data_IF_420878932648
#
_entry.id   IF_420878932648
#
_cell.length_a   1.000
_cell.length_b   1.000
_cell.length_c   1.000
_cell.angle_alpha   90.00
_cell.angle_beta   90.00
_cell.angle_gamma   90.00
#
_symmetry.space_group_name_H-M   'P 1'
#
loop_
_entity.id
_entity.type
_entity.pdbx_description
1 polymer ?
#
# COMPACT_ATOMS: atom_id res chain seq x y z
N UNK A 1 43.31 -24.62 14.44
CA UNK A 1 42.44 -24.37 13.33
C UNK A 1 42.87 -23.25 12.17
N UNK A 2 42.98 -23.45 10.99
CA UNK A 2 43.32 -23.61 10.33
C UNK A 2 42.72 -22.51 9.19
N UNK A 3 42.22 -21.32 8.67
CA UNK A 3 41.38 -20.44 8.22
C UNK A 3 42.03 -20.45 6.70
N UNK A 4 41.09 -21.40 5.68
CA UNK A 4 41.36 -21.20 5.03
C UNK A 4 41.12 -19.99 3.99
N UNK A 5 41.80 -19.58 3.03
CA UNK A 5 41.25 -18.19 2.57
C UNK A 5 40.81 -18.34 1.26
N UNK A 6 39.84 -17.85 0.99
CA UNK A 6 39.02 -17.57 -0.30
C UNK A 6 39.65 -17.39 -1.98
N UNK A 7 40.89 -16.99 -1.40
CA UNK A 7 41.78 -16.76 -2.99
C UNK A 7 42.48 -17.70 -3.28
N UNK A 8 42.45 -18.95 -2.68
CA UNK A 8 42.78 -20.34 -3.52
C UNK A 8 41.82 -21.19 -4.46
N UNK A 9 40.56 -20.81 -4.10
CA UNK A 9 39.40 -21.67 -5.15
C UNK A 9 39.22 -21.18 -6.73
N UNK A 10 40.31 -20.09 -6.68
CA UNK A 10 40.20 -19.41 -8.33
C UNK A 10 41.23 -19.66 -9.35
N UNK A 11 42.23 -20.28 -8.46
CA UNK A 11 43.15 -20.40 -9.82
C UNK A 11 43.83 -21.83 -10.25
N UNK A 12 42.37 -22.75 -9.57
CA UNK A 12 42.43 -24.22 -9.94
C UNK A 12 41.38 -24.29 -11.29
N UNK A 13 40.97 -23.60 -12.00
CA UNK A 13 39.43 -23.68 -13.00
C UNK A 13 40.17 -22.80 -14.22
N UNK A 14 41.93 -22.93 -14.10
CA UNK A 14 42.47 -22.00 -15.11
C UNK A 14 42.77 -23.55 -16.29
N UNK A 15 42.81 -24.40 -16.30
CA UNK A 15 43.73 -25.27 -17.70
C UNK A 15 43.32 -26.64 -17.86
N UNK A 16 42.60 -26.74 -18.50
CA UNK A 16 42.07 -27.54 -19.24
C UNK A 16 41.25 -27.34 -20.85
N UNK A 17 41.42 -26.50 -21.91
CA UNK A 17 41.14 -26.55 -23.06
C UNK A 17 42.11 -27.09 -24.11
N UNK A 18 42.22 -27.95 -23.97
CA UNK A 18 42.24 -28.66 -25.00
C UNK A 18 42.07 -30.36 -25.74
N UNK A 19 41.38 -30.40 -26.71
CA UNK A 19 40.79 -31.34 -27.87
C UNK A 19 40.26 -32.24 -27.51
N UNK A 20 38.18 -32.19 -27.43
CA UNK A 20 37.51 -33.13 -27.84
C UNK A 20 37.47 -33.40 -29.10
N UNK A 21 37.27 -33.86 -30.11
CA UNK A 21 36.73 -34.31 -31.50
C UNK A 21 35.04 -33.92 -31.72
N UNK A 22 34.90 -33.38 -32.74
CA UNK A 22 33.49 -33.47 -32.83
C UNK A 22 32.89 -35.05 -33.47
N UNK A 23 31.89 -35.23 -32.33
CA UNK A 23 30.90 -36.48 -32.79
C UNK A 23 29.61 -35.88 -31.87
N UNK A 24 28.51 -35.37 -32.38
CA UNK A 24 27.12 -35.46 -32.41
C UNK A 24 26.58 -34.92 -31.29
N UNK A 25 26.26 -33.17 -31.10
CA UNK A 25 25.73 -32.67 -30.58
C UNK A 25 24.26 -32.58 -30.99
N UNK A 26 23.37 -33.60 -30.82
CA UNK A 26 22.06 -33.83 -31.34
C UNK A 26 21.20 -32.47 -30.23
N UNK A 27 21.04 -30.57 -30.84
CA UNK A 27 20.40 -30.33 -29.94
C UNK A 27 19.28 -30.73 -29.56
N UNK A 28 19.41 -31.33 -28.34
CA UNK A 28 17.98 -30.61 -27.31
C UNK A 28 17.29 -29.46 -27.74
N UNK A 29 17.07 -29.17 -28.96
CA UNK A 29 15.97 -28.07 -28.76
C UNK A 29 15.22 -28.03 -28.13
N UNK A 30 14.87 -27.88 -26.60
CA UNK A 30 13.71 -27.92 -26.05
C UNK A 30 12.50 -26.61 -26.55
N UNK A 31 11.69 -27.23 -27.50
CA UNK A 31 10.53 -26.31 -27.70
C UNK A 31 10.49 -25.56 -26.66
N UNK A 32 10.45 -24.47 -26.49
CA UNK A 32 9.26 -23.49 -25.53
C UNK A 32 8.33 -24.30 -25.47
N UNK A 33 7.90 -25.70 -25.00
CA UNK A 33 6.17 -25.35 -24.18
C UNK A 33 5.42 -24.32 -24.48
N UNK A 34 4.39 -23.69 -25.34
CA UNK A 34 3.66 -23.08 -25.83
C UNK A 34 3.07 -23.04 -24.66
N UNK A 35 3.23 -22.56 -22.95
CA UNK A 35 2.22 -22.40 -22.15
C UNK A 35 1.10 -21.71 -22.49
N UNK A 36 -0.12 -22.61 -22.41
CA UNK A 36 -0.73 -21.50 -22.86
C UNK A 36 -1.36 -20.57 -21.81
N UNK A 37 -1.20 -19.16 -21.97
CA UNK A 37 -1.91 -18.40 -21.32
C UNK A 37 -2.99 -18.84 -21.39
N UNK A 38 -3.73 -19.44 -20.44
CA UNK A 38 -5.03 -19.22 -19.30
C UNK A 38 -5.19 -17.99 -19.54
N UNK A 39 -5.94 -17.23 -19.76
CA UNK A 39 -6.47 -15.95 -19.87
C UNK A 39 -6.72 -15.83 -18.14
N UNK A 40 -6.14 -15.59 -17.47
CA UNK A 40 -7.03 -14.59 -16.16
C UNK A 40 -7.94 -14.58 -16.08
N UNK A 41 -8.74 -14.38 -15.42
CA UNK A 41 -9.85 -14.16 -15.13
C UNK A 41 -10.07 -12.84 -13.89
N UNK A 42 -10.17 -11.95 -14.59
CA UNK A 42 -10.34 -10.65 -13.61
C UNK A 42 -11.59 -10.82 -12.63
N UNK A 43 -11.74 -10.93 -11.51
CA UNK A 43 -12.48 -10.67 -10.22
C UNK A 43 -12.86 -9.32 -10.17
N UNK A 44 -12.36 -8.58 -10.04
CA UNK A 44 -12.25 -7.16 -9.39
C UNK A 44 -11.34 -6.51 -10.00
N UNK A 45 -11.43 -4.54 -10.45
CA UNK A 45 -10.86 -3.68 -10.75
C UNK A 45 -10.79 -3.21 -9.23
N UNK A 46 -10.09 -2.18 -8.65
CA UNK A 46 -9.89 -1.60 -7.63
C UNK A 46 -9.13 -0.50 -7.54
N UNK A 47 -9.56 1.05 -7.15
CA UNK A 47 -8.52 1.96 -7.36
C UNK A 47 -8.09 1.81 -6.07
N UNK A 48 -6.50 2.28 -5.66
CA UNK A 48 -6.02 2.64 -4.48
C UNK A 48 -6.08 3.98 -4.44
N UNK A 49 -6.30 4.71 -3.47
CA UNK A 49 -5.76 6.33 -3.24
C UNK A 49 -5.23 6.23 -2.04
N UNK A 50 -4.30 7.40 -1.73
CA UNK A 50 -3.53 7.26 -0.24
C UNK A 50 -2.89 8.71 -0.31
N UNK A 51 -2.28 9.17 0.88
CA UNK A 51 -2.05 10.35 1.36
C UNK A 51 -2.62 11.34 0.65
N UNK A 52 -3.70 11.70 0.41
CA UNK A 52 -4.58 12.45 -0.09
C UNK A 52 -4.13 14.08 0.34
N UNK A 53 -4.07 14.10 1.61
CA UNK A 53 -3.81 15.98 2.23
C UNK A 53 -4.50 16.93 2.25
N UNK A 54 -5.55 16.94 1.89
CA UNK A 54 -6.66 17.24 1.23
C UNK A 54 -6.84 18.72 2.62
N UNK A 55 -6.40 20.22 2.03
CA UNK A 55 -6.75 21.04 2.25
C UNK A 55 -7.51 22.20 1.56
N UNK A 56 -7.15 23.29 2.20
CA UNK A 56 -7.71 24.86 1.30
C UNK A 56 -6.37 25.37 0.07
N UNK A 57 -5.18 24.61 0.76
CA UNK A 57 -4.08 25.31 -0.17
C UNK A 57 -4.07 24.79 -2.45
N UNK A 58 -3.18 25.66 -2.82
CA UNK A 58 -2.96 24.93 -3.82
C UNK A 58 -4.44 24.79 -5.30
N UNK A 59 -5.49 25.01 -5.02
CA UNK A 59 -7.03 24.39 -5.49
C UNK A 59 -6.82 22.83 -5.40
N UNK A 60 -6.28 22.77 -4.37
CA UNK A 60 -6.39 21.03 -4.20
C UNK A 60 -7.65 20.05 -4.19
N UNK A 61 -8.95 20.91 -3.73
CA UNK A 61 -10.23 20.30 -3.81
C UNK A 61 -10.43 20.36 -5.31
N UNK A 62 -10.46 20.91 -5.98
CA UNK A 62 -10.80 20.59 -7.39
C UNK A 62 -9.72 19.99 -7.74
N UNK A 63 -8.39 19.66 -7.65
CA UNK A 63 -7.36 18.97 -8.23
C UNK A 63 -8.01 17.79 -8.35
N UNK A 64 -8.01 17.14 -6.58
CA UNK A 64 -8.60 15.99 -6.30
C UNK A 64 -9.71 15.74 -6.86
N UNK A 65 -11.14 16.52 -6.81
CA UNK A 65 -11.77 15.89 -7.59
C UNK A 65 -11.78 15.62 -8.94
N UNK A 66 -10.82 16.51 -9.59
CA UNK A 66 -10.53 16.25 -11.19
C UNK A 66 -9.82 14.92 -11.43
N UNK A 67 -8.92 14.41 -10.10
CA UNK A 67 -8.68 13.59 -10.27
C UNK A 67 -9.39 11.97 -9.86
N UNK A 68 -10.26 12.00 -9.66
CA UNK A 68 -11.56 11.02 -8.92
C UNK A 68 -12.19 11.02 -10.13
N UNK A 69 -12.70 11.90 -10.82
CA UNK A 69 -13.71 11.99 -12.05
C UNK A 69 -12.73 11.19 -12.92
N UNK A 70 -11.56 11.48 -12.99
CA UNK A 70 -10.57 10.95 -14.17
C UNK A 70 -10.51 9.03 -14.11
N UNK A 71 -10.08 8.91 -12.98
CA UNK A 71 -10.51 7.48 -12.14
C UNK A 71 -11.44 6.87 -12.24
N UNK A 72 -12.72 7.64 -12.45
CA UNK A 72 -14.27 6.56 -12.95
C UNK A 72 -14.31 6.67 -14.18
N UNK A 73 -13.85 7.35 -15.26
CA UNK A 73 -14.42 7.75 -16.27
C UNK A 73 -13.18 6.52 -16.85
N UNK A 74 -12.09 6.76 -16.59
CA UNK A 74 -10.84 5.81 -17.55
C UNK A 74 -10.96 4.55 -17.05
N UNK A 75 -11.04 3.95 -15.62
CA UNK A 75 -10.69 2.78 -15.28
C UNK A 75 -12.29 2.00 -14.44
N UNK A 76 -13.07 2.61 -14.87
CA UNK A 76 -13.75 2.44 -14.28
C UNK A 76 -14.09 1.18 -12.90
N UNK A 77 -13.55 1.23 -11.62
CA UNK A 77 -13.26 0.66 -10.71
C UNK A 77 -14.60 0.07 -10.17
N UNK A 78 -14.36 -0.96 -9.41
CA UNK A 78 -15.81 -1.52 -8.68
C UNK A 78 -15.73 -1.17 -7.29
N UNK A 79 -14.61 -0.30 -6.78
CA UNK A 79 -15.02 0.14 -5.63
C UNK A 79 -13.19 0.99 -5.33
N UNK A 80 -13.24 1.87 -4.21
CA UNK A 80 -12.13 2.01 -3.88
C UNK A 80 -11.35 1.92 -2.60
N UNK A 81 -9.90 1.73 -2.18
CA UNK A 81 -9.28 1.99 -1.28
C UNK A 81 -9.00 3.29 -0.67
N UNK A 82 -9.17 3.67 0.47
CA UNK A 82 -8.51 4.53 1.00
C UNK A 82 -7.22 4.54 1.63
N UNK A 83 -5.78 4.75 1.51
CA UNK A 83 -4.78 4.20 2.13
C UNK A 83 -4.54 5.12 3.10
N UNK A 84 -5.38 6.06 3.81
CA UNK A 84 -5.20 6.93 4.88
C UNK A 84 -4.78 8.19 4.21
N UNK A 85 -4.27 9.50 5.28
CA UNK A 85 -3.88 10.47 5.41
C UNK A 85 -4.71 11.13 4.28
N UNK A 86 -5.72 11.34 4.84
CA UNK A 86 -7.53 11.77 3.94
C UNK A 86 -7.19 13.48 4.07
N UNK A 87 -7.05 14.00 5.03
CA UNK A 87 -6.87 15.27 4.95
C UNK A 87 -5.54 16.06 5.16
N UNK A 88 -5.73 17.32 5.45
CA UNK A 88 -3.96 18.30 5.43
C UNK A 88 -3.17 17.39 6.91
N UNK A 89 -3.53 18.05 7.50
CA UNK A 89 -2.65 17.66 8.89
C UNK A 89 -3.74 18.09 10.04
N UNK A 90 -4.22 16.98 10.55
CA UNK A 90 -4.82 16.96 12.67
C UNK A 90 -3.29 16.78 13.03
N UNK A 91 -2.43 16.47 13.24
CA UNK A 91 -1.54 15.46 14.24
C UNK A 91 -0.92 16.73 14.70
N UNK A 92 -0.56 17.73 14.00
CA UNK A 92 0.74 18.78 14.62
C UNK A 92 0.18 19.10 15.99
N UNK A 93 1.10 19.96 16.72
CA UNK A 93 1.02 20.63 18.18
C UNK A 93 0.47 21.80 17.87
N UNK A 94 0.20 22.74 16.99
CA UNK A 94 -0.22 24.02 16.26
C UNK A 94 -1.58 24.06 15.69
N UNK A 95 -2.31 22.71 15.38
CA UNK A 95 -3.78 22.32 14.82
C UNK A 95 -4.73 22.54 15.56
N UNK A 96 -5.89 23.90 14.99
CA UNK A 96 -6.91 23.71 16.15
C UNK A 96 -7.98 23.57 15.38
N UNK A 97 -8.79 23.53 16.46
CA UNK A 97 -10.19 23.10 16.24
C UNK A 97 -10.77 23.66 15.01
N UNK A 98 -10.86 24.80 14.68
CA UNK A 98 -11.53 25.38 13.17
C UNK A 98 -10.94 24.98 11.97
N UNK A 99 -9.46 24.35 12.05
CA UNK A 99 -8.85 24.15 10.63
C UNK A 99 -9.09 22.78 10.70
N UNK A 100 -9.25 21.69 12.03
CA UNK A 100 -9.97 20.38 11.66
C UNK A 100 -11.08 19.97 11.34
N UNK A 101 -11.93 20.89 11.65
CA UNK A 101 -13.65 21.00 11.26
C UNK A 101 -13.58 21.25 9.70
N UNK A 102 -12.49 22.21 9.28
CA UNK A 102 -12.37 22.88 7.77
C UNK A 102 -12.00 21.50 6.76
N UNK A 103 -11.14 20.84 7.10
CA UNK A 103 -10.35 19.86 6.49
C UNK A 103 -10.75 18.99 5.78
N UNK A 104 -12.11 18.35 7.29
CA UNK A 104 -12.89 16.91 6.99
C UNK A 104 -13.94 18.06 6.50
N UNK A 105 -14.13 18.65 6.03
CA UNK A 105 -15.52 19.71 5.34
C UNK A 105 -15.42 19.66 4.22
N UNK A 106 -14.04 20.28 4.13
CA UNK A 106 -13.23 19.99 2.30
C UNK A 106 -13.57 18.21 1.84
N UNK A 107 -12.81 17.53 2.78
CA UNK A 107 -12.67 15.86 2.21
C UNK A 107 -14.42 15.43 1.95
N UNK A 108 -15.25 15.69 3.27
CA UNK A 108 -16.16 15.19 2.84
C UNK A 108 -17.14 16.01 1.57
N UNK A 109 -16.83 17.27 0.86
CA UNK A 109 -16.91 17.67 0.02
C UNK A 109 -16.55 16.89 -1.44
N UNK A 110 -15.66 16.79 -0.92
CA UNK A 110 -14.79 16.29 -1.87
C UNK A 110 -14.97 14.91 -2.28
N UNK A 111 -15.54 13.72 -1.68
CA UNK A 111 -15.78 12.70 -1.90
C UNK A 111 -17.33 12.78 -2.24
N UNK A 112 -18.10 13.01 -2.21
CA UNK A 112 -19.03 13.21 -2.53
C UNK A 112 -18.61 12.61 -4.22
N UNK A 113 -17.69 12.83 -5.01
CA UNK A 113 -17.82 12.46 -6.39
C UNK A 113 -17.37 11.01 -6.70
N UNK A 114 -17.39 10.39 -5.40
CA UNK A 114 -18.02 8.98 -5.36
C UNK A 114 -19.23 8.62 -4.40
N UNK A 115 -19.82 8.96 -4.43
CA UNK A 115 -21.36 8.81 -3.91
C UNK A 115 -21.65 7.43 -4.17
N UNK A 116 -21.62 6.98 -5.91
CA UNK A 116 -22.05 5.95 -6.12
C UNK A 116 -21.08 4.82 -6.33
N UNK A 117 -20.12 4.93 -5.53
CA UNK A 117 -18.87 3.77 -5.23
C UNK A 117 -18.59 3.32 -3.68
N UNK A 118 -18.60 2.61 -3.66
CA UNK A 118 -17.61 1.86 -1.61
C UNK A 118 -16.73 2.58 -1.94
N UNK A 119 -16.13 3.28 -0.35
CA UNK A 119 -14.78 3.60 0.11
C UNK A 119 -14.63 2.95 1.08
N UNK A 120 -13.72 2.08 1.07
CA UNK A 120 -13.00 1.67 2.23
C UNK A 120 -11.61 1.99 2.66
N UNK A 121 -11.67 2.70 4.20
CA UNK A 121 -10.35 3.76 4.38
C UNK A 121 -9.91 2.82 5.59
N UNK A 122 -8.09 2.85 5.60
CA UNK A 122 -7.55 3.10 7.10
C UNK A 122 -7.29 4.39 7.54
N UNK A 123 -6.77 4.66 8.30
CA UNK A 123 -6.34 5.65 8.97
C UNK A 123 -4.98 6.11 9.12
N UNK A 124 -4.50 7.12 8.33
CA UNK A 124 -3.27 7.74 8.25
C UNK A 124 -2.88 8.83 9.99
N UNK A 125 -1.64 9.17 9.46
CA UNK A 125 -0.88 9.26 10.64
C UNK A 125 -1.09 11.28 11.00
N UNK A 126 -1.94 12.01 9.95
CA UNK A 126 -2.44 12.66 9.75
C UNK A 126 -3.98 12.81 9.68
N UNK A 127 -4.49 11.88 9.87
CA UNK A 127 -6.26 11.58 9.98
C UNK A 127 -6.45 12.31 11.78
N UNK A 128 -5.94 11.94 12.36
CA UNK A 128 -5.74 12.04 14.26
C UNK A 128 -6.14 13.21 14.77
N UNK A 129 -6.68 13.95 15.28
CA UNK A 129 -6.29 15.08 16.35
C UNK A 129 -5.73 14.83 17.72
N UNK A 130 -4.90 14.67 17.99
CA UNK A 130 -3.90 14.27 19.33
C UNK A 130 -4.68 15.80 20.42
N UNK A 131 -3.98 16.83 19.99
CA UNK A 131 -4.29 18.17 20.82
C UNK A 131 -5.77 18.94 20.80
N UNK A 132 -6.67 18.13 20.89
CA UNK A 132 -7.67 18.12 21.28
C UNK A 132 -8.06 18.67 22.37
N UNK A 133 -8.74 19.65 23.49
CA UNK A 133 -8.69 20.07 24.76
C UNK A 133 -9.00 19.09 25.57
N UNK A 134 -9.26 17.98 25.49
CA UNK A 134 -9.46 16.90 26.23
C UNK A 134 -9.24 15.47 25.64
N UNK A 135 -9.01 14.54 26.24
CA UNK A 135 -9.30 12.88 25.79
C UNK A 135 -10.61 12.97 25.32
N UNK A 136 -11.47 13.19 26.28
CA UNK A 136 -13.22 13.27 26.41
C UNK A 136 -13.46 14.12 25.36
N UNK A 137 -12.61 14.76 24.62
CA UNK A 137 -13.63 15.91 23.45
C UNK A 137 -13.57 15.15 22.30
N UNK A 138 -15.18 15.71 22.02
CA UNK A 138 -15.49 14.00 20.49
C UNK A 138 -14.96 14.29 19.23
N UNK A 139 -14.00 15.18 19.53
CA UNK A 139 -12.94 14.87 17.63
C UNK A 139 -11.27 14.19 18.43
N UNK A 140 -11.72 14.11 19.52
CA UNK A 140 -10.10 13.58 19.85
C UNK A 140 -9.93 12.23 19.02
N UNK A 141 -8.22 12.05 18.66
CA UNK A 141 -8.00 10.84 18.55
C UNK A 141 -8.56 9.79 17.36
N UNK A 142 -8.65 8.68 17.52
CA UNK A 142 -9.28 7.42 15.63
C UNK A 142 -10.75 7.53 16.25
N UNK A 143 -11.12 7.43 17.56
CA UNK A 143 -12.99 7.50 17.41
C UNK A 143 -13.88 8.37 16.38
N UNK A 144 -13.12 9.98 16.28
CA UNK A 144 -13.67 10.63 15.56
C UNK A 144 -13.36 10.31 14.00
N UNK A 145 -11.94 9.95 13.67
CA UNK A 145 -11.81 9.75 12.66
C UNK A 145 -12.79 8.46 11.71
N UNK A 146 -13.23 7.80 13.00
CA UNK A 146 -13.56 6.81 12.34
C UNK A 146 -15.17 6.75 11.86
N UNK A 147 -15.79 7.81 12.52
CA UNK A 147 -16.83 8.41 12.03
C UNK A 147 -16.61 8.92 11.19
N UNK A 148 -15.96 9.76 10.98
CA UNK A 148 -15.24 10.96 9.59
C UNK A 148 -15.46 10.18 7.73
N UNK A 149 -14.52 9.10 8.00
CA UNK A 149 -14.32 7.92 7.27
C UNK A 149 -15.47 6.98 6.60
N UNK A 150 -16.86 6.72 8.21
CA UNK A 150 -17.71 6.18 7.93
C UNK A 150 -17.09 4.63 8.09
N UNK A 151 -15.85 4.08 8.62
CA UNK A 151 -15.73 3.26 8.55
C UNK A 151 -16.57 2.27 9.67
N UNK A 152 -16.19 0.71 9.66
CA UNK A 152 -16.81 -0.04 11.09
C UNK A 152 -15.92 0.31 12.06
N UNK A 153 -14.51 0.36 12.53
CA UNK A 153 -13.92 0.38 13.11
C UNK A 153 -12.12 0.81 12.87
N UNK A 154 -11.47 0.95 13.61
CA UNK A 154 -10.19 1.64 12.93
C UNK A 154 -9.16 0.27 12.63
N UNK A 155 -9.59 -1.17 12.28
CA UNK A 155 -9.78 -2.22 11.75
C UNK A 155 -11.07 -3.07 11.28
N UNK A 156 -10.50 -3.47 10.48
CA UNK A 156 -11.99 -4.28 9.95
C UNK A 156 -11.75 -4.88 9.23
N UNK A 157 -12.65 -5.85 8.76
CA UNK A 157 -12.81 -6.97 7.16
C UNK A 157 -13.58 -6.51 6.66
N UNK A 158 -13.73 -7.00 5.01
CA UNK A 158 -14.91 -7.42 4.68
C UNK A 158 -14.26 -8.46 3.13
N UNK A 159 -15.74 -9.09 2.71
CA UNK A 159 -15.59 -9.76 1.59
C UNK A 159 -16.40 -9.06 -0.04
N UNK A 160 -15.44 -9.36 -1.11
CA UNK A 160 -16.03 -9.03 -2.11
C UNK A 160 -16.06 -10.06 -2.74
N UNK A 161 -17.18 -10.76 -3.80
CA UNK A 161 -16.62 -11.90 -4.96
C UNK A 161 -15.85 -12.80 -4.40
N UNK A 162 -15.31 -13.08 -4.85
CA UNK A 162 -13.90 -14.43 -4.25
C UNK A 162 -12.76 -13.72 -3.13
N UNK A 163 -12.58 -12.64 -3.31
CA UNK A 163 -11.70 -12.01 -2.62
C UNK A 163 -11.79 -11.40 -0.84
N UNK A 164 -11.02 -11.52 -0.23
CA UNK A 164 -11.13 -10.96 1.72
C UNK A 164 -10.37 -9.86 1.34
N UNK A 165 -10.46 -8.98 2.35
CA UNK A 165 -9.99 -7.36 2.22
C UNK A 165 -9.98 -7.36 4.04
N UNK A 166 -8.77 -7.16 4.08
CA UNK A 166 -8.34 -6.74 6.03
C UNK A 166 -7.83 -5.52 6.03
N UNK A 167 -7.98 -4.41 6.65
CA UNK A 167 -7.86 -2.93 6.56
C UNK A 167 -7.29 -3.15 8.35
N UNK A 168 -6.06 -2.47 8.09
CA UNK A 168 -5.21 -2.46 9.43
C UNK A 168 -5.06 -0.95 10.17
N UNK A 169 -4.69 -0.75 11.70
CA UNK A 169 -4.45 0.24 12.26
C UNK A 169 -3.12 -0.03 12.34
N UNK A 170 -1.97 0.59 11.97
CA UNK A 170 -0.68 1.04 12.34
C UNK A 170 -0.31 2.23 12.80
N UNK A 171 -1.31 3.14 12.81
CA UNK A 171 -0.84 4.08 13.58
C UNK A 171 -0.98 3.69 14.62
N UNK A 172 -0.13 2.86 15.61
CA UNK A 172 -0.09 3.14 16.97
C UNK A 172 1.32 3.29 17.81
N UNK A 173 1.85 3.22 19.10
CA UNK A 173 3.29 3.39 19.32
C UNK A 173 4.27 2.58 18.55
N UNK A 174 5.23 3.25 18.29
CA UNK A 174 5.90 2.66 17.50
C UNK A 174 5.81 2.18 15.59
N UNK A 175 4.75 2.75 15.30
CA UNK A 175 4.51 2.06 14.00
C UNK A 175 4.20 0.79 14.15
N UNK A 176 3.12 0.22 14.47
CA UNK A 176 2.88 -1.31 14.59
C UNK A 176 1.31 -1.58 15.17
N UNK A 177 0.51 -3.17 15.25
CA UNK A 177 -0.51 -3.62 15.76
C UNK A 177 0.08 -3.15 17.15
N UNK A 178 -1.37 -2.74 17.77
CA UNK A 178 -1.27 -3.48 19.33
C UNK A 178 -1.80 -4.66 19.28
N UNK A 179 -1.38 -5.24 20.64
CA UNK A 179 -1.70 -6.82 21.08
C UNK A 179 -3.23 -7.15 20.50
N UNK A 180 -4.43 -6.09 20.96
CA UNK A 180 -5.66 -6.72 20.28
C UNK A 180 -6.08 -6.89 19.29
N UNK A 181 -5.35 -6.00 18.26
CA UNK A 181 -5.50 -5.80 16.69
C UNK A 181 -4.81 -7.00 16.22
N UNK A 182 -3.42 -7.00 16.74
CA UNK A 182 -2.97 -8.44 16.19
C UNK A 182 -3.70 -9.79 16.47
N UNK A 183 -4.11 -10.64 17.43
CA UNK A 183 -4.83 -11.64 18.05
C UNK A 183 -6.26 -11.62 17.01
N UNK A 184 -6.62 -10.73 16.35
CA UNK A 184 -8.10 -10.02 15.84
C UNK A 184 -7.62 -10.38 14.36
N UNK A 185 -6.37 -10.28 13.61
CA UNK A 185 -5.92 -10.36 12.97
C UNK A 185 -5.72 -11.84 12.46
N UNK A 186 -4.79 -12.54 13.48
CA UNK A 186 -4.25 -13.78 13.44
C UNK A 186 -6.01 -14.99 13.78
N UNK A 187 -6.93 -14.38 14.16
CA UNK A 187 -8.22 -15.00 14.20
C UNK A 187 -8.72 -14.94 13.01
N UNK A 188 -8.80 -13.79 11.87
CA UNK A 188 -9.36 -13.50 11.09
C UNK A 188 -8.93 -14.34 10.05
N UNK A 189 -7.71 -14.77 9.82
CA UNK A 189 -6.89 -15.32 8.72
C UNK A 189 -7.22 -16.49 9.06
N UNK A 190 -7.03 -17.48 10.08
CA UNK A 190 -7.39 -18.69 10.98
C UNK A 190 -9.06 -19.05 9.82
N UNK A 191 -10.06 -18.15 10.39
CA UNK A 191 -11.37 -18.57 10.14
C UNK A 191 -11.53 -18.78 8.42
N UNK A 192 -10.84 -17.72 8.01
CA UNK A 192 -10.91 -17.87 6.45
C UNK A 192 -10.45 -19.43 5.62
N UNK A 193 -11.53 -19.97 4.67
CA UNK A 193 -11.10 -20.70 4.12
C UNK A 193 -9.66 -20.82 3.22
N UNK A 194 -9.37 -22.22 3.30
CA UNK A 194 -8.21 -22.60 2.28
C UNK A 194 -8.06 -21.57 1.18
N UNK A 195 -7.05 -21.13 0.40
CA UNK A 195 -6.87 -20.45 -0.85
C UNK A 195 -7.79 -19.02 -0.26
N UNK A 196 -8.21 -18.68 -0.02
CA UNK A 196 -9.02 -17.60 0.01
C UNK A 196 -8.14 -16.70 -0.51
N UNK A 197 -8.04 -15.67 -1.51
CA UNK A 197 -7.26 -14.75 -1.59
C UNK A 197 -7.67 -13.41 -0.93
N UNK A 198 -6.57 -12.75 -0.09
CA UNK A 198 -6.45 -11.95 0.89
C UNK A 198 -5.83 -10.54 0.31
N UNK A 199 -6.12 -9.58 0.61
CA UNK A 199 -5.46 -8.13 0.35
C UNK A 199 -5.44 -7.58 2.00
N UNK A 200 -4.55 -6.99 2.57
CA UNK A 200 -4.33 -6.26 3.78
C UNK A 200 -3.61 -5.12 2.99
N UNK A 201 -4.43 -3.99 3.99
CA UNK A 201 -4.27 -2.45 3.72
C UNK A 201 -3.94 -2.14 4.58
N UNK A 202 -2.75 -0.56 5.48
CA UNK A 202 -2.06 0.04 6.32
C UNK A 202 -2.06 0.84 5.66
N UNK A 203 -2.11 2.14 6.74
CA UNK A 203 -1.40 3.62 6.17
C UNK A 203 0.02 3.12 5.75
N UNK A 204 1.01 2.66 7.05
CA UNK A 204 2.37 2.44 6.82
C UNK A 204 2.47 1.31 6.25
N UNK A 205 4.02 1.19 5.51
CA UNK A 205 4.48 -0.02 4.56
C UNK A 205 4.72 -1.14 5.72
N UNK A 206 4.59 -2.71 5.72
CA UNK A 206 4.85 -3.60 6.17
C UNK A 206 6.12 -3.94 5.43
N UNK A 207 6.19 -4.03 4.59
CA UNK A 207 7.80 -4.06 3.78
C UNK A 207 7.77 -3.19 2.42
N UNK A 208 9.43 -2.80 1.94
CA UNK A 208 9.20 -2.59 1.23
C UNK A 208 10.92 -1.72 0.98
N UNK A 209 11.25 -1.64 -0.15
CA UNK A 209 12.64 -0.65 -0.11
C UNK A 209 12.34 0.55 0.10
N UNK A 210 11.50 1.43 0.08
CA UNK A 210 10.98 2.94 0.46
C UNK A 210 10.97 2.87 2.27
N UNK A 211 10.75 2.16 2.87
CA UNK A 211 11.90 1.99 4.28
C UNK A 211 12.63 1.82 4.69
N UNK A 212 13.46 1.69 3.67
CA UNK A 212 14.98 1.23 3.62
C UNK A 212 15.14 2.61 3.42
N UNK A 213 15.15 3.51 2.41
CA UNK A 213 15.40 4.64 2.28
C UNK A 213 14.80 5.64 3.11
N UNK A 214 14.13 5.58 3.76
CA UNK A 214 13.37 6.93 4.60
C UNK A 214 12.32 6.43 5.67
N UNK A 215 12.46 5.59 6.33
CA UNK A 215 11.58 4.83 7.65
C UNK A 215 10.35 4.51 7.12
N UNK A 216 9.87 5.40 8.78
CA UNK A 216 8.21 4.84 8.44
C UNK A 216 7.65 4.19 8.13
N UNK A 217 8.34 2.69 8.30
CA UNK A 217 7.63 1.24 8.14
C UNK A 217 7.06 0.53 9.48
N UNK A 218 6.30 -0.17 9.28
CA UNK A 218 5.83 -1.52 10.52
C UNK A 218 7.24 -1.60 11.30
N UNK A 219 7.07 -1.45 12.45
CA UNK A 219 8.40 -2.21 13.63
C UNK A 219 7.88 -3.66 13.76
N UNK A 220 6.60 -3.89 13.93
CA UNK A 220 6.36 -5.36 14.21
C UNK A 220 6.44 -6.08 12.53
N UNK A 221 7.11 -5.51 11.65
CA UNK A 221 7.28 -6.52 9.75
C UNK A 221 7.45 -7.85 10.32
N UNK A 222 8.38 -8.20 11.16
CA UNK A 222 9.11 -9.30 11.21
C UNK A 222 7.75 -10.60 11.52
N UNK A 223 7.02 -10.05 12.91
CA UNK A 223 6.01 -10.44 13.49
C UNK A 223 4.96 -11.02 12.27
N UNK A 224 4.25 -10.02 11.49
CA UNK A 224 3.26 -9.87 10.24
C UNK A 224 3.70 -11.04 9.39
N UNK A 225 4.90 -10.82 8.96
CA UNK A 225 5.60 -11.63 7.68
C UNK A 225 5.78 -13.36 8.13
N UNK A 226 5.73 -13.21 10.02
CA UNK A 226 5.83 -14.74 10.10
C UNK A 226 4.35 -15.17 10.23
N UNK A 227 3.44 -14.09 10.44
CA UNK A 227 2.08 -14.86 10.23
C UNK A 227 1.29 -15.29 8.81
N UNK A 228 1.64 -14.20 7.53
CA UNK A 228 1.60 -14.19 6.79
C UNK A 228 2.14 -15.78 6.26
N UNK A 229 3.30 -16.00 6.67
CA UNK A 229 4.05 -17.23 6.13
C UNK A 229 3.27 -18.28 6.33
N UNK A 230 2.37 -18.21 7.74
CA UNK A 230 1.56 -19.66 8.49
C UNK A 230 0.36 -19.69 7.06
N UNK A 231 -0.12 -18.51 6.39
CA UNK A 231 -1.43 -18.18 5.64
C UNK A 231 -0.85 -17.72 4.53
N UNK A 232 0.11 -18.30 4.41
CA UNK A 232 0.67 -18.53 2.72
C UNK A 232 -0.25 -18.50 1.85
N UNK A 233 -0.96 -19.52 1.75
CA UNK A 233 -2.42 -19.87 0.71
C UNK A 233 -3.21 -18.43 0.93
N UNK A 234 -3.46 -17.42 1.61
CA UNK A 234 -4.55 -16.94 1.64
C UNK A 234 -3.98 -15.19 1.16
N UNK A 235 -2.88 -14.86 2.10
CA UNK A 235 -2.32 -13.40 1.95
C UNK A 235 -1.77 -13.23 0.18
N UNK A 236 -2.25 -12.41 0.17
CA UNK A 236 -1.47 -12.27 -1.35
C UNK A 236 -0.71 -10.73 -1.47
N UNK A 237 -1.26 -9.92 -1.32
CA UNK A 237 -1.36 -8.54 -1.26
C UNK A 237 -1.14 -7.28 -0.40
N UNK A 238 -0.28 -6.62 0.49
CA UNK A 238 -0.18 -5.38 1.21
C UNK A 238 -0.36 -3.99 0.77
N UNK A 239 -1.04 -3.45 0.58
CA UNK A 239 -1.34 -2.35 0.58
C UNK A 239 -0.66 -1.11 1.86
N UNK A 240 -0.14 -0.06 0.92
CA UNK A 240 0.22 1.11 1.69
C UNK A 240 0.38 2.78 1.34
N UNK A 241 0.72 3.30 1.87
CA UNK A 241 1.06 4.65 1.50
C UNK A 241 2.03 5.43 2.53
N UNK A 242 2.34 6.54 2.84
CA UNK A 242 2.91 7.06 3.97
C UNK A 242 4.59 7.16 3.41
N UNK A 243 4.69 7.23 2.77
CA UNK A 243 6.05 7.09 2.31
C UNK A 243 6.20 8.33 0.81
N UNK A 244 5.08 8.57 0.55
CA UNK A 244 5.04 9.10 -0.96
C UNK A 244 5.71 8.61 -1.81
N UNK A 245 6.57 7.66 -1.99
CA UNK A 245 7.12 6.82 -3.06
C UNK A 245 6.56 5.39 -3.53
N UNK A 246 6.58 5.21 -4.96
CA UNK A 246 6.06 4.12 -5.33
C UNK A 246 7.04 2.74 -5.12
N UNK A 247 6.80 1.54 -4.89
CA UNK A 247 7.36 0.40 -4.95
C UNK A 247 6.81 -0.50 -4.67
N UNK A 248 7.33 -1.90 -5.73
CA UNK A 248 7.14 -2.98 -5.75
C UNK A 248 7.43 -4.06 -5.32
N UNK A 249 7.45 -4.55 -3.82
CA UNK A 249 8.23 -5.45 -3.40
C UNK A 249 7.79 -7.04 -3.17
N UNK A 250 8.27 -8.22 -3.52
CA UNK A 250 7.84 -9.59 -3.74
C UNK A 250 8.66 -10.32 -2.58
N UNK A 251 7.72 -10.80 -1.77
CA UNK A 251 8.55 -11.72 -0.77
C UNK A 251 7.34 -12.75 -0.09
N UNK A 252 8.21 -13.91 -0.05
CA UNK A 252 7.19 -14.81 0.36
C UNK A 252 6.12 -14.94 -0.57
N UNK A 253 5.99 -15.20 -1.78
CA UNK A 253 4.71 -15.25 -2.70
C UNK A 253 4.01 -13.58 -2.19
N UNK A 254 3.87 -13.10 -1.36
CA UNK A 254 2.93 -11.67 -1.31
C UNK A 254 3.79 -10.70 -1.75
N UNK A 255 2.91 -9.80 -2.59
CA UNK A 255 3.20 -8.59 -3.43
C UNK A 255 3.06 -7.27 -2.09
N UNK A 256 4.42 -6.94 -1.56
CA UNK A 256 3.87 -5.41 -0.65
C UNK A 256 4.06 -4.03 -1.80
N UNK A 257 2.90 -3.57 -2.07
CA UNK A 257 2.97 -2.05 -2.83
C UNK A 257 2.94 -1.20 -1.67
N UNK A 258 3.81 0.11 -1.78
CA UNK A 258 3.46 1.51 -1.59
C UNK A 258 3.34 2.11 -2.72
N UNK A 259 2.16 3.07 -2.63
CA UNK A 259 1.58 3.30 -4.11
C UNK A 259 1.92 5.03 -3.74
N UNK A 260 3.03 5.42 -3.81
CA UNK A 260 3.17 6.80 -3.64
C UNK A 260 1.90 7.30 -2.61
N UNK A 261 1.59 9.22 -3.38
CA UNK A 261 0.83 9.87 -2.63
C UNK A 261 -0.05 10.86 -3.54
N UNK A 262 -1.57 10.75 -3.50
CA UNK A 262 -2.22 11.52 -4.35
C UNK A 262 -2.16 13.04 -4.54
N UNK A 263 -1.45 13.15 -3.29
CA UNK A 263 -1.13 14.83 -3.40
C UNK A 263 0.13 14.86 -4.00
N UNK A 264 0.52 14.11 -4.21
CA UNK A 264 2.83 14.09 -4.48
C UNK A 264 3.48 14.68 -3.02
N UNK A 265 3.59 15.95 -3.32
CA UNK A 265 3.69 16.63 -1.92
C UNK A 265 3.10 17.16 -2.08
N UNK A 266 1.98 17.17 -0.94
CA UNK A 266 0.96 18.06 0.03
C UNK A 266 0.06 19.45 -1.37
N UNK A 267 0.08 18.51 -2.46
CA UNK A 267 -0.42 19.96 -3.68
C UNK A 267 0.31 20.35 -3.89
N UNK A 268 1.37 20.88 -3.48
CA UNK A 268 2.82 21.51 -4.21
C UNK A 268 3.53 21.36 -4.88
N UNK A 269 4.29 22.47 -5.69
CA UNK A 269 4.57 22.57 -7.06
C UNK A 269 5.76 21.84 -7.12
N UNK A 270 6.26 21.02 -7.29
CA UNK A 270 7.51 20.19 -6.99
C UNK A 270 8.40 20.80 -5.43
N UNK A 271 7.82 21.05 -4.48
CA UNK A 271 8.01 21.11 -3.31
C UNK A 271 9.33 19.90 -2.78
N UNK A 272 10.55 20.38 -3.00
CA UNK A 272 11.96 19.46 -3.06
C UNK A 272 11.87 19.86 -1.52
N UNK A 273 12.46 20.48 -1.25
CA UNK A 273 12.64 20.91 0.11
C UNK A 273 11.38 20.29 1.45
N UNK A 274 10.53 20.91 0.91
CA UNK A 274 9.51 19.31 1.63
C UNK A 274 9.30 18.33 1.76
N UNK A 275 10.00 17.85 0.81
CA UNK A 275 9.29 16.51 0.99
C UNK A 275 11.21 15.51 1.10
N UNK A 276 11.64 16.27 1.04
CA UNK A 276 13.07 15.96 0.86
C UNK A 276 13.87 15.53 -0.24
N UNK A 277 14.95 15.61 -0.28
CA UNK A 277 15.43 15.10 -1.85
C UNK A 277 15.32 14.14 -2.48
N UNK A 278 14.57 14.11 -3.65
CA UNK A 278 14.12 13.07 -4.62
C UNK A 278 12.87 12.59 -4.18
N UNK A 279 12.12 12.53 -3.42
CA UNK A 279 10.54 12.35 -3.09
C UNK A 279 9.65 12.80 -4.15
N UNK A 280 9.04 14.15 -4.52
CA UNK A 280 8.93 14.31 -5.32
C UNK A 280 9.42 13.80 -6.71
N UNK A 281 10.21 14.36 -7.52
CA UNK A 281 10.64 13.75 -8.41
C UNK A 281 10.87 12.11 -8.42
N UNK A 282 11.07 11.69 -7.49
CA UNK A 282 10.98 9.72 -7.41
C UNK A 282 9.86 9.17 -7.74
N UNK A 283 8.63 9.84 -7.11
CA UNK A 283 7.07 8.84 -7.46
C UNK A 283 6.21 10.32 -7.59
N UNK A 284 6.02 10.56 -8.37
CA UNK A 284 4.76 11.97 -9.60
C UNK A 284 3.78 11.86 -8.48
N UNK A 285 2.36 13.03 -8.43
CA UNK A 285 1.40 12.73 -7.59
C UNK A 285 0.92 11.33 -8.59
N UNK A 286 0.27 10.75 -7.65
CA UNK A 286 -1.11 9.40 -8.47
C UNK A 286 -2.07 9.10 -7.54
N UNK A 287 -2.39 7.80 -8.53
CA UNK A 287 -2.86 6.61 -7.79
C UNK A 287 -2.46 5.21 -8.19
N UNK A 288 -3.14 4.53 -7.81
CA UNK A 288 -2.81 3.14 -8.41
C UNK A 288 -4.05 2.32 -8.83
N UNK A 289 -3.76 1.53 -9.45
CA UNK A 289 -5.06 0.44 -10.11
C UNK A 289 -4.81 -1.25 -10.15
N UNK A 290 -5.40 -1.45 -8.86
CA UNK A 290 -5.25 -2.98 -9.15
C UNK A 290 -6.38 -3.90 -9.71
N UNK A 291 -5.70 -5.05 -10.37
CA UNK A 291 -6.56 -5.68 -11.04
C UNK A 291 -6.23 -7.11 -9.95
N UNK A 292 -7.44 -7.74 -9.62
CA UNK A 292 -7.52 -8.86 -8.44
C UNK A 292 -8.38 -9.90 -9.63
N UNK A 293 -7.60 -10.96 -9.33
CA UNK A 293 -8.28 -12.05 -10.81
C UNK A 293 -8.38 -13.13 -9.78
N UNK A 294 -9.37 -14.18 -10.27
CA UNK A 294 -10.05 -15.30 -9.87
C UNK A 294 -9.14 -15.95 -8.65
N UNK A 295 -7.94 -16.55 -9.41
CA UNK A 295 -7.15 -17.32 -9.44
C UNK A 295 -5.77 -16.84 -8.10
N UNK A 296 -6.34 -15.53 -7.36
CA UNK A 296 -5.78 -14.79 -6.07
C UNK A 296 -4.52 -14.12 -6.63
N UNK A 297 -4.19 -14.48 -8.04
CA UNK A 297 -3.02 -13.05 -9.19
C UNK A 297 -3.18 -11.65 -8.46
N UNK A 298 -2.85 -11.00 -8.41
CA UNK A 298 -2.57 -9.40 -8.34
C UNK A 298 -1.79 -8.53 -10.41
N UNK A 299 -2.51 -7.43 -10.16
CA UNK A 299 -1.51 -6.57 -10.80
C UNK A 299 -1.83 -5.33 -10.42
N UNK A 300 -0.66 -4.50 -9.68
CA UNK A 300 -0.77 -3.09 -9.78
C UNK A 300 -0.16 -1.93 -10.02
N UNK A 301 -0.60 -1.27 -10.86
CA UNK A 301 -0.21 -0.48 -11.41
C UNK A 301 -0.36 1.36 -11.06
N UNK A 302 0.44 1.76 -10.81
CA UNK A 302 0.52 3.21 -10.35
C UNK A 302 0.56 4.13 -12.15
N UNK A 303 -0.37 5.37 -11.33
CA UNK A 303 -0.59 6.06 -12.79
C UNK A 303 -0.77 7.75 -12.02
N UNK A 304 0.86 8.66 -12.51
CA UNK A 304 0.85 9.58 -12.71
C UNK A 304 -0.39 10.05 -13.04
N UNK A 305 -0.59 11.35 -12.09
CA UNK A 305 -1.51 12.60 -12.68
C UNK A 305 -0.33 13.91 -12.72
N UNK A 306 -1.33 14.71 -13.31
CA UNK A 306 -1.16 16.70 -13.97
C UNK A 306 -2.05 17.12 -13.31
N UNK A 307 -2.81 17.21 -12.03
CA UNK A 307 -3.50 17.58 -11.83
C UNK A 307 -3.90 18.66 -10.44
#
# INVERSE_FOLDING_TARGET
MTTLKRRSLLKAAGLAVGAVATSGLSAFASNPEKQDKKTKKLALSVAHITDVHIGEGENAPERFKKCLKHIITKHKPDFFLNGGDSIGDASYDNVVYDQVIKQWSIWDDCITTLDKYEVHSCIGNHDSWWKAPSKEHEMYGKDYVVKRLKIPNRYYSFSKKNWHFIVLDGNNANISLDQEQYEWLEKELEKLPASTPTLLMSHYPILGTTQVLVGGGHSDCKKLKDLFQKHRDKVRVCLSGHNHLSDNTHYNDVLYCCNGAMSGFWWGIGDAESAGPGYYLETPPGYAMLNLYEDGTVENEYFPHTY
#
